data_IF_568098532749
#
_entry.id   IF_568098532749
#
_cell.length_a   1.000
_cell.length_b   1.000
_cell.length_c   1.000
_cell.angle_alpha   90.00
_cell.angle_beta   90.00
_cell.angle_gamma   90.00
#
_symmetry.space_group_name_H-M   'P 1'
#
loop_
_entity.id
_entity.type
_entity.pdbx_description
1 polymer ?
#
# COMPACT_ATOMS: atom_id res chain seq x y z
N UNK A 1 -2.56 24.80 -2.47
CA UNK A 1 -2.94 24.47 -1.16
C UNK A 1 -1.33 24.18 -1.01
N UNK A 2 -0.75 24.55 0.02
CA UNK A 2 0.79 23.92 0.22
C UNK A 2 1.02 22.52 0.12
N UNK A 3 2.41 22.21 -0.01
CA UNK A 3 3.12 21.19 -0.22
C UNK A 3 3.51 20.60 1.41
N UNK A 4 2.72 20.59 2.45
CA UNK A 4 3.21 20.74 3.74
C UNK A 4 3.05 19.10 3.77
N UNK A 5 4.66 18.93 4.33
CA UNK A 5 5.40 17.50 5.01
C UNK A 5 4.27 16.86 5.85
N UNK A 6 4.51 15.68 6.17
CA UNK A 6 3.55 14.67 6.72
C UNK A 6 4.25 14.85 7.78
N UNK A 7 3.51 15.07 8.97
CA UNK A 7 3.55 15.02 10.23
C UNK A 7 4.33 14.34 10.70
N UNK A 8 5.84 14.96 11.30
CA UNK A 8 6.54 13.59 11.77
C UNK A 8 5.86 12.53 12.78
N UNK A 9 5.22 13.13 14.01
CA UNK A 9 4.39 12.32 14.51
C UNK A 9 3.76 11.08 13.73
N UNK A 10 3.31 11.49 12.84
CA UNK A 10 2.64 10.08 11.74
C UNK A 10 3.55 9.30 11.40
N UNK A 11 4.89 9.43 10.64
CA UNK A 11 5.69 8.79 10.49
C UNK A 11 6.28 7.87 11.30
N UNK A 12 6.82 8.45 12.71
CA UNK A 12 7.21 7.87 13.99
C UNK A 12 5.95 6.42 14.05
N UNK A 13 4.93 7.46 14.18
CA UNK A 13 4.24 5.80 14.37
C UNK A 13 3.91 4.52 13.41
N UNK A 14 3.50 5.11 12.19
CA UNK A 14 3.80 4.44 11.30
C UNK A 14 4.99 2.95 10.79
N UNK A 15 6.17 3.81 11.42
CA UNK A 15 7.77 3.33 11.57
C UNK A 15 7.63 2.26 12.65
N UNK A 16 6.88 2.48 13.97
CA UNK A 16 6.91 1.54 14.73
C UNK A 16 5.62 1.00 14.77
N UNK A 17 4.44 1.26 14.27
CA UNK A 17 3.70 -0.40 14.24
C UNK A 17 3.70 -1.13 13.87
N UNK A 18 4.77 -0.98 12.24
CA UNK A 18 5.33 -2.19 11.08
C UNK A 18 6.67 -2.56 11.55
N UNK A 19 7.57 -2.11 12.58
CA UNK A 19 8.59 -2.29 12.74
C UNK A 19 8.87 -2.10 14.57
N UNK A 20 7.77 -2.70 15.38
CA UNK A 20 7.59 -2.49 17.01
C UNK A 20 9.47 -2.87 17.03
N UNK A 21 9.95 -3.90 16.75
CA UNK A 21 11.45 -4.32 17.06
C UNK A 21 12.74 -3.98 17.17
N UNK A 22 12.23 -2.67 15.55
CA UNK A 22 13.31 -2.12 15.20
C UNK A 22 14.11 -1.12 16.05
N UNK A 23 15.20 -1.54 16.05
CA UNK A 23 16.23 0.16 16.70
C UNK A 23 15.79 1.40 16.01
N UNK A 24 16.17 2.35 16.98
CA UNK A 24 15.95 3.99 16.26
C UNK A 24 16.28 4.39 15.11
N UNK A 25 17.42 3.67 14.84
CA UNK A 25 17.94 4.46 13.84
C UNK A 25 17.31 3.44 12.36
N UNK A 26 17.03 1.97 12.35
CA UNK A 26 16.50 1.82 11.45
C UNK A 26 14.88 1.99 11.50
N UNK A 27 14.27 2.43 12.45
CA UNK A 27 12.79 3.53 12.14
C UNK A 27 13.32 4.66 11.62
N UNK A 28 14.04 5.53 11.75
CA UNK A 28 14.75 6.58 11.25
C UNK A 28 15.01 6.76 9.69
N UNK A 29 15.39 5.49 9.02
CA UNK A 29 15.49 5.16 8.00
C UNK A 29 14.30 4.70 7.31
N UNK A 30 13.54 4.31 7.95
CA UNK A 30 11.55 3.52 7.18
C UNK A 30 10.89 4.80 7.18
N UNK A 31 11.14 5.95 8.21
CA UNK A 31 10.53 7.34 8.12
C UNK A 31 10.68 7.92 6.73
N UNK A 32 11.92 8.14 6.37
CA UNK A 32 12.42 8.57 5.30
C UNK A 32 12.02 8.23 3.99
N UNK A 33 11.91 6.37 3.65
CA UNK A 33 10.87 6.19 2.57
C UNK A 33 10.25 6.46 2.61
N UNK A 34 8.95 6.05 4.14
CA UNK A 34 7.53 6.42 4.30
C UNK A 34 7.01 7.91 3.78
N UNK A 35 8.04 8.79 4.43
CA UNK A 35 7.79 10.44 3.91
C UNK A 35 8.16 10.31 2.45
N UNK A 36 8.76 9.77 1.51
CA UNK A 36 9.10 10.07 0.32
C UNK A 36 8.23 9.17 -0.47
N UNK A 37 7.12 7.94 -0.18
CA UNK A 37 6.16 7.50 -0.68
C UNK A 37 4.94 8.58 -0.27
N UNK A 38 4.82 8.87 1.03
CA UNK A 38 3.57 9.57 1.04
C UNK A 38 3.67 11.23 0.23
N UNK A 39 4.97 11.38 0.09
CA UNK A 39 4.91 12.76 -0.69
C UNK A 39 4.54 12.94 -2.25
N UNK A 40 4.91 11.50 -2.61
CA UNK A 40 4.58 11.26 -4.10
C UNK A 40 3.42 10.51 -4.15
N UNK A 41 2.59 10.14 -3.24
CA UNK A 41 1.40 10.04 -2.90
C UNK A 41 -0.11 11.06 -3.18
N UNK A 42 0.54 11.98 -2.33
CA UNK A 42 0.05 13.49 -2.46
C UNK A 42 0.26 14.15 -3.74
N UNK A 43 1.26 14.12 -4.73
CA UNK A 43 1.55 14.60 -6.29
C UNK A 43 0.77 13.72 -6.57
N UNK A 44 0.32 12.67 -6.30
CA UNK A 44 -0.23 11.84 -7.79
C UNK A 44 -1.87 11.73 -7.19
N UNK A 45 -2.16 12.37 -6.09
CA UNK A 45 -3.63 12.93 -5.55
C UNK A 45 -4.01 14.08 -6.40
N UNK A 46 -2.82 15.15 -6.62
CA UNK A 46 -3.38 15.92 -7.42
C UNK A 46 -3.00 16.23 -8.53
N UNK A 47 -2.03 15.13 -8.99
CA UNK A 47 -2.06 14.84 -10.69
C UNK A 47 -3.44 14.77 -11.52
N UNK A 48 -3.66 15.32 -12.59
CA UNK A 48 -4.99 14.71 -13.42
C UNK A 48 -5.21 13.83 -14.23
N UNK A 49 -3.68 12.89 -14.09
CA UNK A 49 -3.63 12.02 -14.81
C UNK A 49 -3.03 11.04 -13.43
N UNK A 50 -3.31 9.71 -13.78
CA UNK A 50 -2.72 8.44 -12.46
C UNK A 50 -2.18 7.40 -13.37
N UNK A 51 -0.97 7.48 -13.30
CA UNK A 51 -0.63 5.68 -13.56
C UNK A 51 -0.31 5.18 -12.91
N UNK A 52 -0.42 3.46 -13.42
CA UNK A 52 0.14 2.09 -12.55
C UNK A 52 1.55 2.49 -12.75
N UNK A 53 2.26 2.78 -13.73
CA UNK A 53 4.00 2.82 -13.71
C UNK A 53 4.64 3.88 -12.50
N UNK A 54 4.05 5.17 -12.16
CA UNK A 54 4.24 5.95 -11.33
C UNK A 54 4.03 5.76 -9.80
N UNK A 55 3.20 4.55 -9.36
CA UNK A 55 2.89 4.24 -8.22
C UNK A 55 3.78 2.13 -7.66
N UNK A 56 4.17 2.06 -9.41
CA UNK A 56 5.07 0.81 -9.54
C UNK A 56 6.49 1.73 -8.56
N UNK A 57 6.82 2.52 -9.72
CA UNK A 57 8.13 3.30 -9.76
C UNK A 57 7.41 3.94 -7.81
N UNK A 58 6.89 4.39 -7.40
CA UNK A 58 7.03 4.12 -6.05
C UNK A 58 7.75 3.31 -5.13
N UNK A 59 7.12 1.48 -5.48
CA UNK A 59 7.29 0.72 -5.09
C UNK A 59 8.43 0.16 -4.98
N UNK A 60 9.53 0.47 -6.34
CA UNK A 60 10.80 -0.11 -6.88
C UNK A 60 11.66 1.09 -6.36
N UNK A 61 11.82 2.24 -5.88
CA UNK A 61 12.26 3.47 -6.02
C UNK A 61 12.64 2.95 -4.29
N UNK A 62 11.84 2.52 -3.68
CA UNK A 62 12.30 2.53 -2.58
C UNK A 62 13.38 1.06 -2.54
N UNK A 63 13.19 -0.37 -3.50
CA UNK A 63 14.21 -1.14 -3.37
C UNK A 63 15.58 -1.10 -3.51
N UNK A 64 16.02 -0.25 -4.20
CA UNK A 64 17.25 0.01 -4.96
C UNK A 64 18.16 0.61 -3.92
N UNK A 65 17.92 0.71 -2.53
CA UNK A 65 19.32 0.93 -1.11
C UNK A 65 19.08 -0.20 -0.55
N UNK A 66 19.88 -0.91 -0.26
CA UNK A 66 20.42 -2.03 0.69
C UNK A 66 19.47 -3.18 0.76
N UNK A 67 20.05 -4.26 1.08
CA UNK A 67 19.03 -4.96 1.32
C UNK A 67 18.21 -4.95 2.60
N UNK A 68 17.21 -4.09 2.61
CA UNK A 68 16.43 -3.48 3.55
C UNK A 68 15.29 -4.62 4.24
N UNK A 69 15.10 -4.53 5.62
CA UNK A 69 14.08 -5.57 6.24
C UNK A 69 12.65 -5.32 5.42
N UNK A 70 12.27 -6.83 5.14
CA UNK A 70 10.97 -6.65 4.32
C UNK A 70 9.74 -6.00 5.08
N UNK A 71 9.89 -5.58 6.26
CA UNK A 71 8.82 -4.81 6.87
C UNK A 71 8.99 -3.26 5.77
N UNK A 72 9.64 -2.77 6.42
CA UNK A 72 9.42 -1.33 5.34
C UNK A 72 8.95 -1.21 3.80
N UNK A 73 9.26 -2.21 2.87
CA UNK A 73 8.21 -2.43 1.94
C UNK A 73 7.05 -3.58 1.60
N UNK A 74 6.99 -3.97 3.46
CA UNK A 74 5.23 -3.94 3.17
C UNK A 74 4.75 -2.64 3.91
N UNK A 75 5.10 -1.59 4.58
CA UNK A 75 4.44 -1.13 4.90
C UNK A 75 4.32 -0.03 3.43
N UNK A 76 5.17 0.45 2.95
CA UNK A 76 4.95 1.11 1.48
C UNK A 76 3.93 0.31 0.84
N UNK A 77 3.84 -0.97 0.61
CA UNK A 77 2.66 -1.85 -0.40
C UNK A 77 1.48 -1.65 0.46
N UNK A 78 1.49 -1.33 1.74
CA UNK A 78 0.02 -1.20 2.67
C UNK A 78 -0.09 0.18 1.90
N UNK A 79 0.57 0.91 2.19
CA UNK A 79 0.15 2.43 1.68
C UNK A 79 -0.06 2.66 0.53
N UNK A 80 0.17 2.08 -0.65
CA UNK A 80 0.19 1.87 -2.28
C UNK A 80 -1.57 1.36 -1.86
N UNK A 81 -1.84 0.02 -1.35
CA UNK A 81 -2.96 -0.82 -1.63
C UNK A 81 -3.90 0.30 -0.81
N UNK A 82 -3.87 0.96 0.61
CA UNK A 82 -4.93 1.81 1.05
C UNK A 82 -5.26 3.03 0.36
N UNK A 83 -4.43 3.78 -0.35
CA UNK A 83 -4.07 4.75 -1.59
C UNK A 83 -5.04 4.13 -2.58
N UNK A 84 -4.76 2.88 -3.23
CA UNK A 84 -5.75 2.66 -4.51
C UNK A 84 -7.32 1.98 -3.79
N UNK A 85 -7.60 1.55 -2.73
CA UNK A 85 -9.05 1.57 -2.24
C UNK A 85 -9.56 3.13 -1.68
N UNK A 86 -8.95 4.07 -1.62
CA UNK A 86 -10.21 5.06 -0.68
C UNK A 86 -9.88 6.44 -1.84
N UNK A 87 -9.31 6.14 -2.40
CA UNK A 87 -8.98 6.91 -3.72
C UNK A 87 -9.87 6.73 -5.46
N UNK A 88 -11.05 7.07 -5.33
CA UNK A 88 -11.78 6.62 -6.28
C UNK A 88 -11.50 6.86 -8.12
N UNK A 89 -10.53 7.73 -8.35
CA UNK A 89 -9.57 7.37 -9.38
C UNK A 89 -8.25 6.59 -9.49
N UNK A 90 -8.12 6.35 -8.70
CA UNK A 90 -6.99 5.04 -8.88
C UNK A 90 -7.52 3.34 -8.81
N UNK A 91 -9.36 3.79 -8.89
CA UNK A 91 -9.68 2.56 -9.21
C UNK A 91 -9.35 1.74 -10.49
N UNK A 92 -9.68 2.62 -11.44
CA UNK A 92 -9.48 2.54 -13.08
C UNK A 92 -7.93 1.65 -13.56
N UNK A 93 -7.40 1.83 -12.55
CA UNK A 93 -5.78 1.78 -12.38
C UNK A 93 -5.27 0.49 -11.46
N UNK A 94 -6.41 0.11 -10.17
CA UNK A 94 -6.10 -0.47 -9.37
C UNK A 94 -5.42 -2.22 -9.79
N UNK A 95 -6.31 -3.02 -10.63
CA UNK A 95 -5.87 -4.35 -11.08
C UNK A 95 -4.02 -4.17 -11.77
N UNK A 96 -4.27 -3.37 -12.81
CA UNK A 96 -3.27 -2.99 -13.03
C UNK A 96 -1.85 -3.18 -12.16
N UNK A 97 -1.86 -2.14 -10.97
CA UNK A 97 -1.14 -1.96 -10.30
C UNK A 97 -0.75 -2.95 -9.57
N UNK A 98 -2.20 -3.56 -9.15
CA UNK A 98 -2.03 -5.04 -7.95
C UNK A 98 -1.10 -6.20 -8.87
N UNK A 99 -1.19 -6.31 -10.27
CA UNK A 99 -0.33 -6.86 -11.01
C UNK A 99 0.92 -6.87 -10.79
N UNK A 100 1.34 -5.62 -11.10
CA UNK A 100 2.89 -5.27 -11.19
C UNK A 100 3.09 -5.22 -9.54
N UNK A 101 2.59 -5.42 -8.89
CA UNK A 101 3.03 -5.41 -7.31
C UNK A 101 3.38 -6.88 -6.62
N UNK A 102 1.77 -7.53 -7.07
CA UNK A 102 2.48 -9.04 -7.27
C UNK A 102 3.14 -10.16 -7.94
N UNK A 103 4.30 -9.82 -8.34
CA UNK A 103 4.82 -10.87 -9.20
C UNK A 103 4.82 -12.19 -8.53
N UNK A 104 5.15 -12.29 -7.74
CA UNK A 104 5.25 -13.80 -6.66
C UNK A 104 4.31 -14.56 -5.77
N UNK A 105 4.26 -15.43 -5.47
CA UNK A 105 3.33 -16.33 -4.72
C UNK A 105 3.54 -15.36 -2.97
N UNK A 106 4.49 -14.89 -2.68
CA UNK A 106 4.97 -14.43 -1.51
C UNK A 106 3.87 -12.78 -1.56
N UNK A 107 4.04 -12.45 -2.50
CA UNK A 107 3.41 -10.53 -2.65
C UNK A 107 1.95 -10.90 -2.97
N UNK A 108 1.37 -12.08 -3.27
CA UNK A 108 0.11 -12.70 -3.72
C UNK A 108 -0.78 -12.73 -2.08
N UNK A 109 0.24 -13.41 -1.52
CA UNK A 109 -0.64 -13.74 -0.35
C UNK A 109 -0.45 -12.61 0.83
N UNK A 110 0.77 -11.91 0.71
CA UNK A 110 0.63 -10.30 1.86
C UNK A 110 -0.37 -9.94 1.29
N UNK A 111 -0.49 -9.31 -0.05
CA UNK A 111 -1.86 -8.63 -0.73
C UNK A 111 -3.32 -9.02 -0.38
N UNK A 112 -2.92 -10.67 -0.29
CA UNK A 112 -4.59 -11.16 0.02
C UNK A 112 -4.73 -11.33 1.57
N UNK A 113 -4.01 -11.50 2.25
CA UNK A 113 -4.28 -10.89 4.02
C UNK A 113 -4.01 -9.73 4.32
N UNK A 114 -3.63 -8.76 3.47
CA UNK A 114 -3.92 -7.34 4.16
C UNK A 114 -5.58 -6.97 3.14
N UNK A 115 -5.80 -7.23 2.18
CA UNK A 115 -7.21 -7.01 1.46
C UNK A 115 -8.36 -8.06 2.64
N UNK A 116 -8.07 -9.48 2.75
CA UNK A 116 -8.61 -10.40 3.29
C UNK A 116 -8.90 -9.28 5.30
N UNK A 117 -7.27 -8.83 6.05
CA UNK A 117 -7.89 -8.41 7.08
C UNK A 117 -8.72 -6.68 7.14
N UNK A 118 -8.39 -6.18 5.60
CA UNK A 118 -8.75 -4.79 5.91
C UNK A 118 -10.52 -4.96 5.59
N UNK A 119 -11.42 -6.05 4.73
CA UNK A 119 -12.49 -6.08 4.50
C UNK A 119 -13.04 -6.72 6.16
N UNK A 120 -12.60 -7.46 6.74
CA UNK A 120 -12.76 -8.43 7.71
C UNK A 120 -12.71 -6.93 8.95
N UNK A 121 -12.22 -5.74 9.22
CA UNK A 121 -12.04 -4.91 10.02
C UNK A 121 -13.52 -4.01 9.53
N UNK A 122 -13.60 -3.71 8.15
CA UNK A 122 -14.67 -3.13 7.95
C UNK A 122 -16.19 -3.60 8.08
N UNK A 123 -16.31 -5.17 8.27
CA UNK A 123 -17.69 -5.41 8.05
C UNK A 123 -17.68 -5.63 10.00
N UNK A 124 -16.55 -5.65 10.51
CA UNK A 124 -16.97 -5.40 12.51
C UNK A 124 -17.31 -4.18 12.84
N UNK A 125 -16.35 -3.12 12.20
CA UNK A 125 -16.48 -1.97 12.54
C UNK A 125 -17.71 -1.08 12.03
N UNK A 126 -18.18 -1.56 11.23
CA UNK A 126 -19.43 -1.15 10.37
C UNK A 126 -19.17 0.02 9.82
N UNK A 127 -18.15 0.03 8.90
CA UNK A 127 -17.82 1.34 8.39
C UNK A 127 -18.05 0.94 6.95
N UNK A 128 -18.87 2.34 6.29
CA UNK A 128 -19.16 2.93 5.24
C UNK A 128 -18.56 3.11 4.36
N UNK A 129 -17.76 1.80 3.96
CA UNK A 129 -17.02 2.07 2.71
C UNK A 129 -17.31 1.20 1.42
N UNK A 130 -18.49 1.54 1.20
CA UNK A 130 -18.92 0.11 0.36
C UNK A 130 -17.86 0.47 -1.57
N UNK A 131 -18.07 1.62 -1.70
CA UNK A 131 -17.17 1.71 -3.42
C UNK A 131 -15.37 1.00 -3.02
N UNK A 132 -14.83 0.98 -1.97
CA UNK A 132 -13.61 0.68 -1.89
C UNK A 132 -13.73 -0.90 -1.18
N UNK A 133 -15.16 -1.36 -0.58
CA UNK A 133 -15.03 -2.69 -0.19
C UNK A 133 -15.68 -3.61 -1.30
N UNK A 134 -16.31 -3.35 -2.41
CA UNK A 134 -16.25 -3.50 -3.72
C UNK A 134 -15.02 -3.85 -4.48
N UNK A 135 -14.17 -3.02 -4.48
CA UNK A 135 -12.74 -2.84 -5.31
C UNK A 135 -12.04 -3.75 -4.28
N UNK A 136 -12.17 -4.17 -3.33
CA UNK A 136 -11.22 -4.93 -2.22
C UNK A 136 -11.70 -6.37 -2.44
N UNK A 137 -12.97 -6.59 -2.90
CA UNK A 137 -13.42 -8.07 -2.81
C UNK A 137 -13.12 -8.23 -4.83
N UNK A 138 -12.80 -7.59 -5.39
CA UNK A 138 -12.89 -7.44 -7.09
C UNK A 138 -11.34 -7.91 -7.47
N UNK A 139 -10.18 -6.99 -6.32
CA UNK A 139 -9.03 -7.44 -6.28
C UNK A 139 -8.43 -8.36 -5.59
N UNK A 140 -9.31 -9.05 -4.90
CA UNK A 140 -9.23 -10.60 -4.69
C UNK A 140 -9.32 -11.58 -4.66
N UNK A 141 -10.49 -11.35 -5.39
CA UNK A 141 -11.09 -12.55 -6.44
C UNK A 141 -10.02 -12.46 -8.10
N UNK A 142 -9.05 -11.88 -8.03
CA UNK A 142 -7.99 -11.94 -9.51
C UNK A 142 -6.77 -12.33 -8.18
N UNK A 143 -6.79 -12.29 -7.11
CA UNK A 143 -5.20 -12.74 -6.48
C UNK A 143 -5.18 -14.13 -6.21
N UNK A 144 -6.83 -14.46 -5.86
CA UNK A 144 -6.63 -15.84 -5.48
C UNK A 144 -6.85 -16.78 -7.19
N UNK A 145 -6.15 -17.41 -6.97
CA UNK A 145 -6.11 -18.33 -8.51
C UNK A 145 -7.61 -19.08 -8.11
N UNK A 146 -8.46 -19.28 -9.49
CA UNK A 146 -9.71 -19.86 -9.72
C UNK A 146 -9.75 -21.08 -8.66
N UNK A 147 -10.05 -21.50 -7.95
CA UNK A 147 -9.73 -22.69 -7.41
C UNK A 147 -10.22 -23.40 -7.74
N UNK A 148 -8.72 -24.54 -8.49
CA UNK A 148 -9.05 -25.63 -9.70
C UNK A 148 -9.03 -27.01 -8.48
N UNK A 149 -10.28 -27.13 -8.49
CA UNK A 149 -11.28 -28.32 -7.96
C UNK A 149 -10.71 -29.31 -8.98
N UNK A 150 -9.78 -30.04 -7.84
CA UNK A 150 -9.21 -31.51 -8.74
C UNK A 150 -9.33 -32.10 -7.13
#
# INVERSE_FOLDING_TARGET
MSEAEPPEALLWLLAFSYSPHDGSLKRAQTMVEVKAVLVLLKKLLRSPVLSAEDLQAAAAESRDRDPRPPLCQQLIRRLLLNFLLWTPRAHVIAREVLTLMAPTDELIHEMTGFLDQTLYRWDHLHMEAARPRKLARELLAELRPASTVV
#
